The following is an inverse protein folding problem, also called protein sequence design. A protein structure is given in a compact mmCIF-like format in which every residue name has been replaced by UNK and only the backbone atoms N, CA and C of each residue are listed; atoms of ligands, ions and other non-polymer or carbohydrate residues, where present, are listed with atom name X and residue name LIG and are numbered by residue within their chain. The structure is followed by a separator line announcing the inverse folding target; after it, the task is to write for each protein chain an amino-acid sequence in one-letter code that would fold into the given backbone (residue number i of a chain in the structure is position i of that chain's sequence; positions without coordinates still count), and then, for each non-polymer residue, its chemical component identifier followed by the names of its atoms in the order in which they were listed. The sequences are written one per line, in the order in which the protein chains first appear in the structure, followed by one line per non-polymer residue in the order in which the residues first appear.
data_IF_932644413062
#
_entry.id   IF_932644413062
#
_cell.length_a   1.000
_cell.length_b   1.000
_cell.length_c   1.000
_cell.angle_alpha   90.00
_cell.angle_beta   90.00
_cell.angle_gamma   90.00
#
_symmetry.space_group_name_H-M   'P 1'
#
loop_
_entity.id
_entity.type
_entity.pdbx_description
1 polymer ?
#
# COMPACT_ATOMS: atom_id res chain seq x y z
N UNK A 1 -2.59 10.25 -11.97
CA UNK A 1 -1.76 9.60 -11.14
C UNK A 1 -2.11 10.00 -9.93
N UNK A 2 -2.03 10.80 -9.72
CA UNK A 2 -2.65 11.16 -8.05
C UNK A 2 -3.87 10.93 -7.53
N UNK A 3 -5.22 10.54 -8.35
CA UNK A 3 -6.15 10.64 -7.76
C UNK A 3 -5.50 8.75 -7.41
N UNK A 4 -5.63 7.68 -8.34
CA UNK A 4 -5.09 6.66 -8.26
C UNK A 4 -4.02 6.70 -6.87
N UNK A 5 -3.33 7.05 -6.57
CA UNK A 5 -2.69 7.39 -5.19
C UNK A 5 -3.69 7.38 -3.65
N UNK A 6 -4.39 8.24 -4.29
CA UNK A 6 -5.25 8.81 -3.40
C UNK A 6 -6.61 7.80 -3.06
N UNK A 7 -6.82 7.17 -4.34
CA UNK A 7 -7.64 6.31 -3.85
C UNK A 7 -7.03 4.39 -3.58
N UNK A 8 -5.87 4.27 -3.50
CA UNK A 8 -4.95 3.58 -3.05
C UNK A 8 -4.89 3.81 -1.49
N UNK A 9 -4.55 4.63 -1.25
CA UNK A 9 -4.30 5.26 0.14
C UNK A 9 -5.39 5.24 1.07
N UNK A 10 -7.06 5.65 0.69
CA UNK A 10 -7.96 5.10 0.99
C UNK A 10 -8.22 3.52 1.28
N UNK A 11 -8.09 2.77 -0.09
CA UNK A 11 -8.64 1.59 0.33
C UNK A 11 -7.34 0.43 1.10
N UNK A 12 -6.27 1.18 1.00
CA UNK A 12 -5.26 0.56 1.88
C UNK A 12 -5.47 0.87 3.82
N UNK A 13 -6.11 2.03 3.36
CA UNK A 13 -5.75 2.55 5.41
C UNK A 13 -7.47 1.59 5.38
N UNK A 14 -8.34 1.89 4.64
CA UNK A 14 -9.63 0.62 5.24
C UNK A 14 -9.66 -0.57 5.49
N UNK A 15 -8.49 -1.24 4.44
CA UNK A 15 -8.34 -2.81 4.56
C UNK A 15 -7.53 -2.71 5.78
N UNK A 16 -6.27 -1.93 6.29
CA UNK A 16 -5.47 -2.01 7.51
C UNK A 16 -6.58 -1.88 8.73
N UNK A 17 -7.52 -1.38 8.48
CA UNK A 17 -8.36 -1.23 9.76
C UNK A 17 -9.44 -2.53 9.53
N UNK A 18 -9.37 -2.73 8.93
CA UNK A 18 -10.69 -4.23 8.96
C UNK A 18 -10.25 -5.15 9.30
N UNK A 19 -9.00 -5.65 8.52
CA UNK A 19 -8.06 -6.87 8.19
C UNK A 19 -7.00 -6.60 9.23
N UNK A 20 -5.84 -5.89 9.85
CA UNK A 20 -4.96 -5.85 10.55
C UNK A 20 -5.82 -5.55 12.30
N UNK A 21 -6.60 -4.62 12.32
CA UNK A 21 -7.29 -3.88 13.66
C UNK A 21 -8.13 -5.33 13.91
N UNK A 22 -9.14 -6.24 12.81
CA UNK A 22 -9.74 -7.10 13.28
C UNK A 22 -9.41 -8.12 13.69
N UNK A 23 -7.59 -8.47 13.06
CA UNK A 23 -7.11 -9.68 13.57
C UNK A 23 -6.29 -9.50 14.69
N UNK A 24 -6.42 -8.14 14.87
CA UNK A 24 -5.28 -7.92 16.47
C UNK A 24 -5.91 -8.14 17.49
N UNK A 25 -7.24 -7.26 17.41
CA UNK A 25 -8.31 -7.41 18.51
C UNK A 25 -8.50 -9.22 19.44
N UNK A 26 -7.76 -10.27 18.85
CA UNK A 26 -8.38 -11.81 18.91
C UNK A 26 -7.01 -11.94 19.84
N UNK A 27 -6.21 -11.11 20.58
CA UNK A 27 -5.45 -11.77 21.92
C UNK A 27 -4.43 -10.55 22.39
N UNK A 28 -4.18 -10.90 23.42
CA UNK A 28 -3.60 -10.32 24.74
C UNK A 28 -2.39 -9.18 24.07
N UNK A 29 -2.73 -7.75 25.00
CA UNK A 29 -1.88 -6.78 24.73
C UNK A 29 -0.31 -7.03 24.40
N UNK A 30 -0.21 -6.81 22.75
CA UNK A 30 1.34 -7.01 22.57
C UNK A 30 1.85 -5.78 21.45
N UNK A 31 2.82 -5.58 21.58
CA UNK A 31 3.40 -3.75 20.87
C UNK A 31 3.97 -3.99 19.66
N UNK A 32 4.21 -5.59 19.29
CA UNK A 32 3.96 -6.28 18.07
C UNK A 32 2.80 -5.61 16.91
N UNK A 33 1.72 -5.56 17.08
CA UNK A 33 0.57 -4.56 16.32
C UNK A 33 1.08 -3.33 16.03
N UNK A 34 1.43 -3.08 16.55
CA UNK A 34 2.08 -0.93 16.78
C UNK A 34 3.00 -0.86 15.89
N UNK A 35 4.15 -1.43 16.35
CA UNK A 35 5.26 -1.88 15.25
C UNK A 35 5.38 -1.85 13.80
N UNK A 36 4.33 -3.04 13.35
CA UNK A 36 3.68 -3.45 12.81
C UNK A 36 2.90 -1.77 11.72
N UNK A 37 1.80 -1.74 12.00
CA UNK A 37 1.55 -0.04 11.39
C UNK A 37 2.43 1.04 11.41
N UNK A 38 3.42 0.64 12.21
CA UNK A 38 4.99 2.20 12.09
C UNK A 38 5.41 1.42 10.65
N UNK A 39 5.54 0.44 10.64
CA UNK A 39 6.33 -0.31 9.71
C UNK A 39 5.21 -0.17 8.10
N UNK A 40 4.35 -0.13 8.22
CA UNK A 40 3.23 -0.28 6.87
C UNK A 40 3.07 1.04 6.82
N UNK A 41 3.11 1.88 7.21
CA UNK A 41 3.11 3.59 7.19
C UNK A 41 4.22 4.08 6.83
N UNK A 42 5.63 4.19 6.85
CA UNK A 42 6.77 4.32 7.17
C UNK A 42 6.81 3.56 5.01
N UNK A 43 6.83 2.17 5.04
CA UNK A 43 6.66 1.93 3.20
C UNK A 43 5.56 2.63 2.45
N UNK A 44 4.20 2.64 2.97
CA UNK A 44 3.23 2.95 1.95
C UNK A 44 3.65 4.63 1.69
N UNK A 45 4.17 5.32 2.63
CA UNK A 45 4.01 6.64 2.12
C UNK A 45 5.18 7.42 1.37
N UNK A 46 6.50 6.60 1.05
CA UNK A 46 7.46 6.87 0.45
C UNK A 46 7.28 5.98 -1.06
N UNK A 47 6.29 5.10 -0.85
CA UNK A 47 6.47 4.01 -2.29
C UNK A 47 5.24 5.10 -2.97
N UNK A 48 4.19 5.46 -2.33
CA UNK A 48 3.27 6.77 -3.01
C UNK A 48 3.88 7.63 -3.83
N UNK A 49 4.17 8.29 -3.11
CA UNK A 49 4.86 9.54 -3.35
C UNK A 49 6.47 9.20 -4.31
N UNK A 50 7.00 8.44 -4.40
CA UNK A 50 7.60 8.03 -5.55
C UNK A 50 7.12 7.96 -6.99
N UNK A 51 6.07 6.96 -6.85
CA UNK A 51 4.62 6.88 -8.05
C UNK A 51 4.68 7.83 -8.33
N UNK A 52 3.85 8.79 -7.76
CA UNK A 52 3.67 10.02 -8.07
C UNK A 52 4.96 11.47 -8.57
N UNK A 53 5.75 11.06 -8.05
CA UNK A 53 6.47 12.23 -8.21
C UNK A 53 7.26 11.68 -9.84
N UNK A 54 7.61 9.98 -10.15
CA UNK A 54 7.45 9.75 -11.64
C UNK A 54 6.72 10.47 -12.92
N UNK A 55 5.37 10.71 -12.11
CA UNK A 55 4.40 11.21 -12.93
C UNK A 55 4.00 12.55 -13.22
N UNK A 56 4.79 13.28 -12.30
CA UNK A 56 4.63 14.56 -12.26
C UNK A 56 5.53 14.93 -13.00
N UNK A 57 4.53 16.52 -13.72
CA UNK A 57 5.06 17.25 -14.73
C UNK A 57 5.87 16.98 -15.96
N UNK A 58 4.95 15.69 -16.37
CA UNK A 58 4.72 15.46 -17.95
C UNK A 58 3.60 16.49 -18.63
N UNK A 59 4.27 16.98 -19.95
CA UNK A 59 3.50 17.26 -20.79
C UNK A 59 2.00 17.01 -21.13
N UNK A 60 1.32 17.76 -21.93
CA UNK A 60 0.25 17.01 -22.70
C UNK A 60 0.19 16.24 -23.78
N UNK A 61 1.71 16.75 -24.23
CA UNK A 61 2.26 15.81 -25.18
C UNK A 61 3.27 14.35 -25.16
N UNK A 62 3.34 14.35 -23.66
CA UNK A 62 3.77 13.08 -23.36
C UNK A 62 2.57 12.21 -22.52
N UNK A 63 1.62 13.11 -22.63
CA UNK A 63 0.50 12.05 -22.17
C UNK A 63 -0.16 11.56 -23.59
N UNK A 64 -0.02 11.73 -24.49
CA UNK A 64 -0.27 11.22 -26.38
C UNK A 64 0.30 10.24 -26.23
N UNK A 65 1.87 9.90 -25.74
CA UNK A 65 2.69 9.32 -25.83
C UNK A 65 2.38 7.94 -25.47
N UNK A 66 2.13 6.87 -27.14
CA UNK A 66 1.53 5.66 -26.33
C UNK A 66 2.61 4.38 -25.45
N UNK A 67 4.05 4.90 -25.60
CA UNK A 67 4.65 4.07 -25.06
C UNK A 67 4.73 4.50 -23.23
N UNK A 68 4.27 5.81 -23.01
CA UNK A 68 4.43 6.34 -21.42
C UNK A 68 2.94 5.50 -21.09
N UNK A 69 2.22 5.68 -21.69
CA UNK A 69 0.36 5.01 -21.46
C UNK A 69 0.83 3.59 -21.12
N UNK A 70 1.35 2.82 -21.27
CA UNK A 70 1.53 1.10 -21.14
C UNK A 70 2.76 1.14 -19.94
N UNK A 71 3.43 2.19 -19.70
CA UNK A 71 3.90 2.40 -18.21
C UNK A 71 3.58 2.82 -17.11
N UNK A 72 2.94 3.64 -17.50
CA UNK A 72 1.77 4.14 -16.90
C UNK A 72 0.63 3.31 -16.15
N UNK A 73 -0.44 1.94 -17.18
CA UNK A 73 -0.83 0.84 -16.78
C UNK A 73 -0.12 0.28 -15.68
N UNK A 74 1.38 -0.35 -16.03
CA UNK A 74 2.04 -1.06 -15.34
C UNK A 74 2.13 -0.58 -13.82
N UNK A 75 2.62 0.65 -13.44
CA UNK A 75 3.04 1.38 -12.42
C UNK A 75 1.42 1.62 -11.58
N UNK A 76 0.66 1.85 -12.42
CA UNK A 76 -0.78 2.03 -11.49
C UNK A 76 -1.09 0.53 -11.00
N UNK A 77 -0.91 -0.88 -11.84
CA UNK A 77 -0.71 -2.13 -11.51
C UNK A 77 -0.56 -2.34 -10.01
N UNK A 78 0.93 -1.94 -10.32
CA UNK A 78 1.96 -2.38 -9.34
C UNK A 78 1.79 -1.24 -7.65
N UNK A 79 1.24 0.06 -7.98
CA UNK A 79 0.54 0.66 -6.87
C UNK A 79 -0.73 0.18 -6.38
N UNK A 80 -1.77 -0.75 -7.38
CA UNK A 80 -2.39 -1.35 -6.51
C UNK A 80 -2.41 -3.01 -5.99
N UNK A 81 -1.47 -3.21 -6.24
CA UNK A 81 -0.95 -4.65 -5.37
C UNK A 81 -0.29 -4.54 -4.38
N UNK A 82 0.44 -3.27 -4.27
CA UNK A 82 0.88 -3.20 -3.13
C UNK A 82 -0.18 -2.56 -1.77
N UNK A 83 -0.89 -1.68 -2.65
CA UNK A 83 -1.98 -1.24 -1.54
C UNK A 83 -2.88 -2.22 -0.79
N UNK A 84 -3.50 -3.19 -1.49
CA UNK A 84 -4.21 -4.33 -1.76
C UNK A 84 -3.35 -5.53 -0.93
N UNK A 85 -2.07 -5.65 -0.82
CA UNK A 85 -1.41 -6.71 -0.80
C UNK A 85 -0.47 -6.51 0.20
N UNK A 86 -0.31 -5.68 0.81
CA UNK A 86 0.68 -5.13 1.89
C UNK A 86 -0.19 -5.45 3.39
N UNK A 87 -1.54 -4.63 3.62
CA UNK A 87 -1.90 -5.40 4.76
C UNK A 87 -2.07 -6.95 5.12
N UNK A 88 -2.57 -7.43 3.65
CA UNK A 88 -2.79 -8.95 4.02
C UNK A 88 -1.42 -9.91 4.00
N UNK A 89 -0.18 -9.12 3.36
CA UNK A 89 1.20 -9.97 3.37
C UNK A 89 1.15 -9.45 5.20
N UNK A 90 1.52 -8.93 5.62
CA UNK A 90 1.66 -8.44 7.00
C UNK A 90 0.74 -9.05 7.65
N UNK A 91 0.04 -9.03 7.93
CA UNK A 91 -1.23 -9.67 8.68
C UNK A 91 -1.01 -11.15 8.57
N UNK A 92 -1.12 -12.08 7.53
CA UNK A 92 -0.82 -13.20 7.47
C UNK A 92 0.90 -13.36 8.34
N UNK A 93 1.63 -12.64 7.86
CA UNK A 93 3.27 -12.54 8.48
C UNK A 93 3.06 -12.96 9.96
N UNK A 94 2.16 -11.74 10.51
CA UNK A 94 2.32 -11.72 11.75
C UNK A 94 0.83 -13.03 12.71
N UNK A 95 0.16 -13.38 12.03
CA UNK A 95 -0.64 -14.47 12.30
C UNK A 95 0.32 -15.98 12.23
N UNK A 96 1.47 -16.27 11.11
CA UNK A 96 2.57 -17.42 11.35
C UNK A 96 3.36 -17.11 12.11
N UNK A 97 4.05 -16.12 12.78
CA UNK A 97 4.86 -15.94 13.83
C UNK A 97 4.05 -15.71 15.38
N UNK A 98 3.40 -15.49 15.52
CA UNK A 98 2.42 -15.87 16.60
C UNK A 98 2.23 -17.40 16.85
N UNK A 99 1.89 -17.77 15.82
CA UNK A 99 1.47 -19.30 15.57
C UNK A 99 3.04 -20.46 15.99
N UNK A 100 3.89 -19.44 15.82
CA UNK A 100 5.56 -20.25 16.41
C UNK A 100 5.79 -19.59 17.81
N UNK A 101 5.08 -18.67 18.98
CA UNK A 101 5.60 -18.52 20.19
C UNK A 101 4.56 -18.83 20.60
#
# INVERSE_FOLDING_TARGET
MSDHVAYALLVYTGLQIFVTMGALKSGHSSILPYFALIVLVAAIIPACRMFEQRWDGLSDSDAANPELADRFKRDRLVLWLCALGLPFLLTGLFKVAYSFM
#
